data_IF_170240320557
#
_entry.id   IF_170240320557
#
_cell.length_a   1.000
_cell.length_b   1.000
_cell.length_c   1.000
_cell.angle_alpha   90.00
_cell.angle_beta   90.00
_cell.angle_gamma   90.00
#
_symmetry.space_group_name_H-M   'P 1'
#
loop_
_entity.id
_entity.type
_entity.pdbx_description
1 polymer ?
#
# COMPACT_ATOMS: atom_id res chain seq x y z
N UNK A 1 23.17 -4.93 9.53
CA UNK A 1 22.42 -3.35 9.66
C UNK A 1 21.15 -2.91 8.90
N UNK A 2 20.75 -3.95 7.50
CA UNK A 2 19.27 -3.40 7.20
C UNK A 2 18.14 -3.93 7.38
N UNK A 3 17.91 -4.69 8.63
CA UNK A 3 16.46 -4.98 9.10
C UNK A 3 16.53 -4.47 10.12
N UNK A 4 17.65 -3.59 10.64
CA UNK A 4 17.38 -2.60 11.67
C UNK A 4 17.03 -1.64 11.47
N UNK A 5 17.41 -0.95 10.26
CA UNK A 5 17.32 0.47 9.61
C UNK A 5 15.48 -0.11 9.10
N UNK A 6 15.16 -0.79 8.54
CA UNK A 6 14.40 -0.73 7.73
C UNK A 6 13.05 -1.71 8.17
N UNK A 7 13.30 -1.97 9.38
CA UNK A 7 12.40 -2.71 10.62
C UNK A 7 11.66 -2.40 11.73
N UNK A 8 13.07 -2.11 12.73
CA UNK A 8 13.46 -2.43 13.81
C UNK A 8 13.52 -1.04 14.26
N UNK A 9 13.79 -0.15 13.51
CA UNK A 9 14.10 1.56 13.59
C UNK A 9 12.30 1.79 14.24
N UNK A 10 12.69 2.48 15.41
CA UNK A 10 10.78 3.04 15.01
C UNK A 10 10.03 4.17 14.55
N UNK A 11 10.94 4.76 13.65
CA UNK A 11 10.14 5.66 12.61
C UNK A 11 9.83 4.55 11.93
N UNK A 12 10.86 3.57 11.28
CA UNK A 12 10.14 2.98 10.40
C UNK A 12 8.98 1.76 11.08
N UNK A 13 9.26 1.51 11.93
CA UNK A 13 7.72 1.00 12.27
C UNK A 13 5.90 1.59 12.24
N UNK A 14 6.37 3.03 12.89
CA UNK A 14 5.40 3.87 12.65
C UNK A 14 4.89 3.61 10.97
N UNK A 15 5.76 3.82 9.89
CA UNK A 15 5.52 3.98 8.38
C UNK A 15 5.14 2.61 8.12
N UNK A 16 5.53 1.27 8.44
CA UNK A 16 5.10 0.08 8.05
C UNK A 16 3.84 0.04 9.18
N UNK A 17 3.06 0.35 10.25
CA UNK A 17 2.00 0.37 10.92
C UNK A 17 0.99 0.89 9.95
N UNK A 18 1.26 2.43 9.92
CA UNK A 18 0.19 3.03 9.18
C UNK A 18 -0.01 2.40 7.82
N UNK A 19 0.92 1.42 7.10
CA UNK A 19 0.45 0.90 5.45
C UNK A 19 -0.57 -0.82 6.39
N UNK A 20 -0.08 -1.49 7.50
CA UNK A 20 -1.04 -2.36 7.77
C UNK A 20 -2.40 -2.20 7.89
N UNK A 21 -2.51 -0.56 8.94
CA UNK A 21 -3.97 0.05 9.13
C UNK A 21 -4.67 -0.17 7.99
N UNK A 22 -4.10 0.63 6.68
CA UNK A 22 -4.62 0.77 5.51
C UNK A 22 -4.71 -0.63 4.70
N UNK A 23 -4.16 -1.46 4.69
CA UNK A 23 -4.37 -2.33 4.29
C UNK A 23 -5.62 -3.19 5.10
N UNK A 24 -5.80 -3.44 6.74
CA UNK A 24 -7.07 -3.82 7.37
C UNK A 24 -8.57 -3.57 7.23
N UNK A 25 -8.23 -1.70 6.67
CA UNK A 25 -9.45 -0.64 6.16
C UNK A 25 -9.90 -1.24 5.26
N UNK A 26 -9.09 -1.57 4.30
CA UNK A 26 -9.20 -1.88 2.87
C UNK A 26 -9.69 -3.83 2.47
N UNK A 27 -9.27 -4.18 3.34
CA UNK A 27 -9.56 -6.02 3.10
C UNK A 27 -10.59 -6.22 4.01
N UNK A 28 -10.85 -5.33 5.26
CA UNK A 28 -11.77 -5.54 6.43
C UNK A 28 -11.04 -6.93 7.21
N UNK A 29 -9.70 -7.50 7.07
CA UNK A 29 -9.16 -8.48 8.25
C UNK A 29 -8.02 -8.04 8.41
N UNK A 30 -7.46 -8.47 10.15
CA UNK A 30 -6.35 -8.40 10.63
C UNK A 30 -4.90 -9.01 9.69
N UNK A 31 -3.95 -7.75 9.27
CA UNK A 31 -3.06 -8.37 8.60
C UNK A 31 -1.56 -8.38 9.56
N UNK A 32 -0.99 -9.57 9.17
CA UNK A 32 0.23 -10.19 10.04
C UNK A 32 1.01 -8.95 10.61
N UNK A 33 1.48 -8.23 11.34
CA UNK A 33 2.62 -7.56 11.22
C UNK A 33 3.97 -8.15 11.52
N UNK A 34 4.51 -8.60 10.02
CA UNK A 34 5.29 -9.27 9.69
C UNK A 34 6.73 -8.80 9.09
N UNK A 35 7.74 -9.12 9.04
CA UNK A 35 8.82 -8.19 7.90
C UNK A 35 8.64 -8.65 6.89
N UNK A 36 8.45 -10.44 7.10
CA UNK A 36 8.18 -11.19 6.04
C UNK A 36 7.25 -10.86 4.80
N UNK A 37 6.31 -10.06 5.47
CA UNK A 37 5.49 -9.65 4.77
C UNK A 37 5.27 -8.51 4.18
N UNK A 38 5.96 -7.71 4.50
CA UNK A 38 5.96 -5.81 4.84
C UNK A 38 7.46 -5.96 4.24
N UNK A 39 8.34 -6.32 4.21
CA UNK A 39 10.17 -6.45 3.18
C UNK A 39 10.08 -7.27 2.37
N UNK A 40 9.49 -8.54 2.36
CA UNK A 40 10.06 -9.70 1.13
C UNK A 40 8.44 -9.93 0.59
N UNK A 41 7.57 -9.77 1.35
CA UNK A 41 6.37 -9.95 0.57
C UNK A 41 5.57 -11.36 0.52
N UNK A 42 5.87 -11.82 1.45
CA UNK A 42 5.61 -13.27 1.68
C UNK A 42 4.38 -13.41 2.36
N UNK A 43 3.31 -14.04 1.84
CA UNK A 43 1.76 -14.29 2.51
C UNK A 43 1.76 -15.52 2.68
N UNK A 44 0.56 -15.38 4.03
CA UNK A 44 0.15 -16.84 4.37
C UNK A 44 -1.02 -17.34 3.72
N UNK A 45 -1.41 -18.10 3.36
CA UNK A 45 -2.31 -18.80 2.48
C UNK A 45 -3.92 -18.47 2.76
N UNK A 46 -4.20 -17.63 3.51
CA UNK A 46 -4.95 -17.24 4.47
C UNK A 46 -6.32 -16.09 3.75
N UNK A 47 -5.39 -15.01 2.90
CA UNK A 47 -6.13 -14.46 1.45
C UNK A 47 -6.43 -14.53 0.28
N UNK A 48 -7.46 -14.11 -0.17
CA UNK A 48 -8.49 -14.19 -1.20
C UNK A 48 -6.77 -13.81 -2.74
N UNK A 49 -7.39 -14.32 -3.71
CA UNK A 49 -6.22 -13.85 -4.94
C UNK A 49 -6.01 -12.44 -4.97
N UNK A 50 -7.76 -11.81 -4.82
CA UNK A 50 -8.08 -10.35 -4.88
C UNK A 50 -7.19 -9.34 -3.98
N UNK A 51 -7.13 -10.24 -2.74
CA UNK A 51 -6.36 -9.24 -0.97
C UNK A 51 -5.35 -9.38 -1.80
N UNK A 52 -4.75 -11.00 -1.46
CA UNK A 52 -3.06 -11.06 -2.49
C UNK A 52 -2.73 -9.91 -3.15
N UNK A 53 -3.91 -9.67 -4.16
CA UNK A 53 -3.14 -8.80 -5.51
C UNK A 53 -3.04 -7.58 -4.99
N UNK A 54 -4.03 -6.78 -3.98
CA UNK A 54 -4.10 -5.48 -3.19
C UNK A 54 -2.88 -5.94 -2.48
N UNK A 55 -2.90 -6.25 -1.45
CA UNK A 55 -1.74 -6.45 -0.85
C UNK A 55 -0.48 -6.11 -1.07
N UNK A 56 -0.08 -7.18 -2.08
CA UNK A 56 1.37 -7.15 -2.96
C UNK A 56 1.31 -5.61 -3.65
N UNK A 57 0.37 -5.21 -4.15
CA UNK A 57 0.58 -4.07 -4.91
C UNK A 57 0.90 -2.87 -4.18
N UNK A 58 0.14 -2.92 -2.86
CA UNK A 58 0.31 -1.56 -2.25
C UNK A 58 1.42 -1.97 -0.90
N UNK A 59 2.05 -2.84 -1.01
CA UNK A 59 3.21 -2.86 0.00
C UNK A 59 4.44 -3.29 -1.19
N UNK A 60 4.28 -3.03 -2.44
CA UNK A 60 5.13 -2.62 -3.45
C UNK A 60 5.60 -1.55 -3.61
N UNK A 61 4.26 -0.70 -4.01
CA UNK A 61 4.50 1.23 -3.81
C UNK A 61 5.15 1.48 -2.20
N UNK A 62 4.79 0.69 -1.33
CA UNK A 62 5.06 1.57 -0.06
C UNK A 62 6.93 1.42 0.07
N UNK A 63 7.18 0.11 -0.29
CA UNK A 63 8.71 -0.45 -0.70
C UNK A 63 9.46 0.90 -1.47
N UNK A 64 8.71 0.72 -2.73
CA UNK A 64 10.01 1.66 -3.48
C UNK A 64 9.89 2.93 -3.21
N UNK A 65 8.43 3.79 -2.53
CA UNK A 65 8.53 5.24 -1.57
C UNK A 65 9.24 4.96 -0.87
N UNK A 66 9.31 4.11 0.16
CA UNK A 66 10.70 3.95 0.78
C UNK A 66 11.70 3.51 0.66
N UNK A 67 12.29 2.63 -0.44
CA UNK A 67 13.58 2.96 -0.79
C UNK A 67 14.14 4.01 -1.59
N UNK A 68 13.00 4.83 -1.88
CA UNK A 68 13.37 6.11 -2.80
C UNK A 68 14.02 7.33 -1.87
N UNK A 69 13.54 7.08 -0.41
CA UNK A 69 14.00 8.21 0.75
C UNK A 69 15.01 7.15 1.66
N UNK A 70 15.41 6.28 1.05
CA UNK A 70 16.49 5.53 2.28
C UNK A 70 18.17 6.44 2.26
N UNK A 71 18.23 7.12 1.53
CA UNK A 71 19.38 7.64 1.74
C UNK A 71 19.39 9.37 1.94
N UNK A 72 17.75 9.62 2.37
CA UNK A 72 17.49 10.50 3.48
C UNK A 72 17.08 10.18 4.49
N UNK A 73 17.35 11.40 5.67
CA UNK A 73 17.41 10.80 7.32
C UNK A 73 15.69 10.31 7.31
N UNK A 74 14.55 10.66 6.39
CA UNK A 74 13.24 10.93 6.40
C UNK A 74 12.57 10.12 5.71
N UNK A 75 11.30 9.53 6.78
CA UNK A 75 10.84 8.77 6.14
C UNK A 75 9.44 8.83 4.91
N UNK A 76 8.77 8.49 3.79
CA UNK A 76 8.33 9.26 3.12
C UNK A 76 6.59 9.41 4.07
N UNK A 77 6.20 10.43 3.55
CA UNK A 77 4.95 10.87 4.19
C UNK A 77 3.68 10.11 3.63
N UNK A 78 2.75 10.36 4.35
CA UNK A 78 1.23 9.73 3.66
C UNK A 78 0.98 10.15 1.75
N UNK A 79 1.06 11.14 1.96
CA UNK A 79 0.86 11.74 0.02
C UNK A 79 1.71 11.07 -0.76
N UNK A 80 3.16 10.90 -0.45
CA UNK A 80 4.05 10.54 -1.18
C UNK A 80 3.88 8.76 -1.50
N UNK A 81 3.54 7.99 -0.61
CA UNK A 81 2.73 6.50 -0.84
C UNK A 81 1.64 6.68 -1.62
N UNK A 82 0.76 7.62 -0.94
CA UNK A 82 -0.64 7.17 -1.87
C UNK A 82 -0.23 7.81 -3.69
N UNK A 83 0.40 8.65 -3.56
CA UNK A 83 1.08 9.15 -4.84
C UNK A 83 1.47 7.93 -5.96
N UNK A 84 2.47 7.20 -5.25
CA UNK A 84 2.82 6.19 -5.68
C UNK A 84 2.18 4.96 -5.92
N UNK A 85 1.13 4.78 -5.13
CA UNK A 85 0.34 3.65 -5.31
C UNK A 85 -0.37 4.12 -6.38
N UNK A 86 -0.52 5.28 -7.02
CA UNK A 86 -1.82 5.70 -7.79
C UNK A 86 -1.29 5.69 -8.98
N UNK A 87 -0.28 6.01 -9.10
CA UNK A 87 1.05 5.64 -10.38
C UNK A 87 0.98 4.56 -10.89
N UNK A 88 1.18 3.51 -9.70
CA UNK A 88 1.54 1.81 -10.67
C UNK A 88 0.24 1.47 -10.74
N UNK A 89 -0.83 1.70 -9.92
CA UNK A 89 -2.32 1.45 -10.81
C UNK A 89 -2.73 2.39 -12.15
N UNK A 90 -1.77 3.13 -12.34
CA UNK A 90 -2.61 3.65 -13.71
C UNK A 90 -1.57 2.77 -14.60
N UNK A 91 -0.40 2.98 -14.54
CA UNK A 91 0.91 2.37 -15.12
C UNK A 91 0.20 0.80 -15.39
N UNK A 92 -0.42 -0.26 -14.60
CA UNK A 92 -0.99 -1.54 -14.51
C UNK A 92 -1.93 -1.22 -15.55
N UNK A 93 -3.22 -0.39 -15.28
CA UNK A 93 -4.23 -0.17 -16.08
C UNK A 93 -3.74 -0.26 -17.85
N UNK A 94 -2.86 0.58 -17.74
CA UNK A 94 -2.47 1.42 -19.35
C UNK A 94 -1.57 0.03 -19.44
N UNK A 95 -1.03 -0.89 -18.82
CA UNK A 95 -0.46 -1.86 -19.39
C UNK A 95 -1.64 -3.53 -19.97
N UNK A 96 -2.22 -3.37 -18.94
CA UNK A 96 -3.48 -4.43 -19.46
C UNK A 96 -4.60 -3.89 -20.18
N UNK A 97 -4.39 -2.50 -20.57
CA UNK A 97 -5.16 -1.94 -22.12
C UNK A 97 -4.21 -2.26 -23.32
N UNK A 98 -2.98 -2.41 -23.25
CA UNK A 98 -1.86 -2.71 -24.11
C UNK A 98 -2.03 -4.39 -24.96
N UNK A 99 -2.34 -5.11 -23.56
CA UNK A 99 -2.56 -6.35 -24.00
C UNK A 99 -4.16 -6.84 -24.28
N UNK A 100 -5.00 -6.13 -24.99
CA UNK A 100 -6.30 -6.05 -25.22
C UNK A 100 -7.02 -7.35 -23.72
N UNK A 101 -6.21 -7.25 -22.42
CA UNK A 101 -7.09 -8.10 -21.92
C UNK A 101 -8.29 -7.37 -21.20
N UNK A 102 -9.35 -7.46 -21.10
CA UNK A 102 -10.67 -7.76 -20.32
C UNK A 102 -10.40 -6.88 -18.85
N UNK A 103 -9.46 -6.32 -18.09
CA UNK A 103 -9.34 -6.57 -16.71
C UNK A 103 -10.10 -6.42 -15.35
N UNK A 104 -11.50 -6.98 -15.90
CA UNK A 104 -12.64 -6.77 -14.83
C UNK A 104 -12.05 -7.13 -13.22
N UNK A 105 -11.39 -8.20 -13.42
CA UNK A 105 -10.99 -8.01 -11.69
C UNK A 105 -9.67 -7.64 -11.47
N UNK A 106 -8.27 -6.63 -12.20
CA UNK A 106 -8.27 -5.90 -12.11
C UNK A 106 -8.99 -4.38 -11.00
N UNK A 107 -9.80 -4.37 -12.09
CA UNK A 107 -10.46 -2.56 -12.04
C UNK A 107 -11.56 -3.05 -10.39
N UNK A 108 -11.74 -4.45 -9.86
CA UNK A 108 -12.53 -4.50 -8.61
C UNK A 108 -11.27 -4.53 -7.62
N UNK A 109 -10.11 -4.80 -8.16
CA UNK A 109 -9.04 -4.31 -7.04
C UNK A 109 -8.81 -2.76 -6.81
N UNK A 110 -8.66 -2.33 -8.06
CA UNK A 110 -8.07 -0.89 -7.89
C UNK A 110 -9.20 -0.14 -7.49
N UNK A 111 -10.72 -0.43 -7.67
CA UNK A 111 -11.82 0.09 -6.97
C UNK A 111 -11.64 -0.62 -5.31
N UNK A 112 -11.19 -0.75 -4.56
CA UNK A 112 -11.66 -1.30 -3.42
C UNK A 112 -10.52 -0.07 -2.57
N UNK A 113 -8.73 0.31 -3.42
CA UNK A 113 -7.92 1.26 -3.02
C UNK A 113 -8.88 2.60 -3.32
N UNK A 114 -9.27 3.00 -4.40
CA UNK A 114 -9.96 4.38 -4.58
C UNK A 114 -11.09 4.45 -3.92
N UNK A 115 -11.97 3.65 -3.41
CA UNK A 115 -13.15 3.58 -2.31
C UNK A 115 -12.47 4.24 -1.19
N UNK A 116 -11.40 3.44 -0.76
CA UNK A 116 -10.67 3.68 0.69
C UNK A 116 -9.95 5.38 0.57
N UNK A 117 -9.51 5.40 -0.57
CA UNK A 117 -8.65 6.78 -0.81
C UNK A 117 -9.43 7.88 -0.73
N UNK A 118 -10.91 8.15 -1.07
CA UNK A 118 -11.74 8.75 -1.31
C UNK A 118 -12.54 9.14 0.09
N UNK A 119 -12.73 8.28 0.68
CA UNK A 119 -13.35 7.87 2.10
C UNK A 119 -12.33 8.69 3.40
N UNK A 120 -10.94 7.99 3.04
CA UNK A 120 -9.87 8.87 3.89
C UNK A 120 -9.39 10.61 3.38
N UNK A 121 -9.85 11.08 1.98
CA UNK A 121 -9.77 12.73 1.81
C UNK A 121 -10.92 13.34 2.64
N UNK A 122 -12.17 12.72 2.32
CA UNK A 122 -13.53 13.18 3.49
C UNK A 122 -13.42 13.58 4.52
N UNK A 123 -12.59 12.54 5.05
CA UNK A 123 -12.42 12.37 6.94
C UNK A 123 -11.28 13.19 6.80
N UNK A 124 -10.42 13.63 6.24
CA UNK A 124 -9.52 14.66 6.36
C UNK A 124 -9.75 15.75 6.17
N UNK A 125 -10.95 16.32 5.06
CA UNK A 125 -11.80 17.47 5.01
C UNK A 125 -12.37 17.84 6.29
N UNK A 126 -13.36 16.93 6.63
CA UNK A 126 -13.69 17.01 8.28
C UNK A 126 -13.02 17.69 9.68
N UNK A 127 -11.83 16.90 9.45
CA UNK A 127 -10.84 17.55 10.72
C UNK A 127 -10.15 19.06 10.64
N UNK A 128 -10.56 19.62 9.55
CA UNK A 128 -10.26 20.82 9.28
C UNK A 128 -10.93 21.95 10.01
N UNK A 129 -12.54 21.43 9.60
CA UNK A 129 -13.19 22.13 9.85
C UNK A 129 -14.44 22.20 11.65
N UNK A 130 -13.43 21.53 12.02
CA UNK A 130 -13.92 21.56 13.62
C UNK A 130 -12.36 21.64 14.49
#
# INVERSE_FOLDING_TARGET
CIYHTWWSCKKTQQFWHKIQMWLEEMTGQKIDYKPELFLLGIMTERYSKEEIYLIVHIITAARITFAQKWKDREIPNEGEVIKKILICAEMDRLTLELKNKEGTEYYKICNKFYQWWKKKARTQNKKHCL
#
